data_IF_452984016021
#
_entry.id   IF_452984016021
#
_cell.length_a   1.000
_cell.length_b   1.000
_cell.length_c   1.000
_cell.angle_alpha   90.00
_cell.angle_beta   90.00
_cell.angle_gamma   90.00
#
_symmetry.space_group_name_H-M   'P 1'
#
loop_
_entity.id
_entity.type
_entity.pdbx_description
1 polymer ?
#
# COMPACT_ATOMS: atom_id res chain seq x y z
N UNK A 1 -87.51 -58.80 14.85
CA UNK A 1 -86.90 -58.22 13.40
C UNK A 1 -85.99 -57.41 13.24
N UNK A 2 -86.15 -56.25 13.15
CA UNK A 2 -85.12 -54.90 12.94
C UNK A 2 -84.22 -54.83 13.64
N UNK A 3 -84.04 -54.75 15.03
CA UNK A 3 -82.91 -54.50 16.03
C UNK A 3 -81.96 -55.69 15.81
N UNK A 4 -81.81 -56.68 15.33
CA UNK A 4 -80.76 -57.66 15.03
C UNK A 4 -80.10 -57.30 13.60
N UNK A 5 -80.92 -56.78 12.99
CA UNK A 5 -79.97 -56.50 11.88
C UNK A 5 -79.29 -55.59 11.85
N UNK A 6 -79.92 -53.93 12.96
CA UNK A 6 -79.07 -53.08 13.33
C UNK A 6 -77.58 -53.33 14.25
N UNK A 7 -77.58 -54.25 15.33
CA UNK A 7 -76.95 -55.13 15.89
C UNK A 7 -75.82 -55.78 15.13
N UNK A 8 -75.88 -56.63 14.22
CA UNK A 8 -75.21 -57.15 13.45
C UNK A 8 -74.49 -56.12 11.78
N UNK A 9 -74.99 -55.30 11.96
CA UNK A 9 -74.39 -54.52 10.98
C UNK A 9 -73.28 -53.82 11.83
N UNK A 10 -73.49 -53.12 12.67
CA UNK A 10 -72.28 -52.88 13.75
C UNK A 10 -71.24 -53.68 13.98
N UNK A 11 -71.28 -54.63 14.21
CA UNK A 11 -70.03 -55.44 14.52
C UNK A 11 -69.03 -56.23 13.04
N UNK A 12 -70.10 -56.17 12.01
CA UNK A 12 -69.33 -56.88 10.73
C UNK A 12 -68.36 -55.03 10.30
N UNK A 13 -68.93 -54.27 10.95
CA UNK A 13 -68.16 -52.69 10.34
C UNK A 13 -66.66 -52.51 11.23
N UNK A 14 -66.91 -53.36 12.22
CA UNK A 14 -65.69 -53.34 13.12
C UNK A 14 -64.08 -54.05 13.13
N UNK A 15 -64.62 -54.54 12.44
CA UNK A 15 -63.67 -55.86 11.84
C UNK A 15 -62.52 -55.27 10.94
N UNK A 16 -62.88 -54.32 9.94
CA UNK A 16 -61.84 -53.71 9.30
C UNK A 16 -61.42 -52.81 9.94
N UNK A 17 -61.01 -52.15 10.98
CA UNK A 17 -60.54 -51.23 11.52
C UNK A 17 -58.95 -51.32 12.28
N UNK A 18 -58.55 -52.61 12.54
CA UNK A 18 -57.16 -53.43 12.48
C UNK A 18 -56.13 -53.46 11.76
N UNK A 19 -56.28 -51.97 11.05
CA UNK A 19 -54.54 -51.82 10.33
C UNK A 19 -53.84 -51.69 11.76
N UNK A 20 -52.67 -53.21 11.01
CA UNK A 20 -51.10 -52.87 12.23
C UNK A 20 -50.54 -51.72 12.36
N UNK A 21 -50.71 -50.92 13.55
CA UNK A 21 -50.22 -49.60 14.55
C UNK A 21 -49.11 -49.01 13.76
N UNK A 22 -47.91 -50.11 13.18
CA UNK A 22 -46.53 -50.15 12.46
C UNK A 22 -46.97 -49.31 10.80
N UNK A 23 -48.14 -49.44 10.85
CA UNK A 23 -48.43 -48.77 8.85
C UNK A 23 -48.64 -47.44 8.47
N UNK A 24 -48.60 -46.95 9.64
CA UNK A 24 -48.17 -45.39 9.23
C UNK A 24 -46.71 -45.10 9.74
N UNK A 25 -46.06 -45.54 10.59
CA UNK A 25 -44.67 -45.59 10.22
C UNK A 25 -43.64 -46.19 9.41
N UNK A 26 -44.27 -47.71 8.41
CA UNK A 26 -43.50 -48.53 8.23
C UNK A 26 -42.48 -47.28 6.76
N UNK A 27 -43.32 -46.52 6.34
CA UNK A 27 -42.81 -45.84 5.16
C UNK A 27 -41.94 -44.86 5.89
N UNK A 28 -41.67 -44.29 6.87
CA UNK A 28 -40.39 -43.77 7.49
C UNK A 28 -38.92 -44.68 8.21
N UNK A 29 -39.77 -46.15 8.68
CA UNK A 29 -38.63 -47.40 8.65
C UNK A 29 -38.24 -47.93 7.47
N UNK A 30 -38.65 -47.52 6.24
CA UNK A 30 -38.47 -48.34 5.52
C UNK A 30 -36.97 -48.50 4.96
N UNK A 31 -36.15 -47.27 5.43
CA UNK A 31 -34.89 -47.15 4.71
C UNK A 31 -33.95 -47.31 5.85
N UNK A 32 -34.13 -47.83 7.07
CA UNK A 32 -32.90 -48.32 8.36
C UNK A 32 -32.91 -47.47 8.90
N UNK A 33 -31.90 -47.49 9.95
CA UNK A 33 -31.28 -46.40 10.64
C UNK A 33 -30.09 -45.90 9.93
N UNK A 34 -29.81 -44.53 9.23
CA UNK A 34 -28.98 -43.89 9.16
C UNK A 34 -27.64 -43.98 10.14
N UNK A 35 -26.54 -43.93 9.53
CA UNK A 35 -25.26 -44.40 10.16
C UNK A 35 -24.89 -43.16 9.93
N UNK A 36 -24.33 -42.11 10.48
CA UNK A 36 -23.46 -40.89 10.43
C UNK A 36 -21.95 -41.49 11.24
N UNK A 37 -21.01 -41.27 10.73
CA UNK A 37 -19.61 -41.48 11.55
C UNK A 37 -19.34 -39.79 11.74
N UNK A 38 -17.85 -39.84 12.54
CA UNK A 38 -17.70 -38.81 13.50
C UNK A 38 -17.38 -37.64 12.47
N UNK A 39 -17.90 -36.59 13.10
CA UNK A 39 -17.87 -35.07 12.45
C UNK A 39 -16.32 -34.81 12.51
N UNK A 40 -15.87 -33.92 11.71
CA UNK A 40 -14.31 -33.04 11.72
C UNK A 40 -14.14 -31.90 12.54
N UNK A 41 -13.99 -31.26 13.48
CA UNK A 41 -13.80 -30.16 14.39
C UNK A 41 -13.22 -29.14 14.14
N UNK A 42 -12.89 -28.19 15.32
CA UNK A 42 -11.90 -27.14 15.23
C UNK A 42 -11.47 -26.42 13.54
N UNK A 43 -12.02 -26.56 12.51
CA UNK A 43 -12.09 -25.80 11.12
C UNK A 43 -11.34 -24.47 11.11
N UNK A 44 -10.21 -24.24 10.38
CA UNK A 44 -9.41 -23.41 10.21
C UNK A 44 -10.01 -23.19 8.73
N UNK A 45 -9.88 -21.62 8.13
CA UNK A 45 -9.51 -21.87 6.88
C UNK A 45 -8.60 -20.52 6.77
N UNK A 46 -7.39 -21.00 5.91
CA UNK A 46 -6.02 -19.93 5.70
C UNK A 46 -6.01 -19.40 4.06
N UNK A 47 -5.92 -18.25 3.60
CA UNK A 47 -6.27 -17.46 2.37
C UNK A 47 -4.79 -17.65 1.91
N UNK A 48 -4.81 -18.31 0.74
CA UNK A 48 -3.84 -18.15 -0.30
C UNK A 48 -4.08 -17.24 -1.95
N UNK A 49 -2.96 -16.97 -2.60
CA UNK A 49 -3.20 -16.72 -3.88
C UNK A 49 -3.68 -17.99 -4.77
N UNK A 50 -4.66 -18.11 -5.05
CA UNK A 50 -5.46 -18.96 -5.80
C UNK A 50 -5.75 -20.24 -5.42
N UNK A 51 -5.89 -20.30 -4.02
CA UNK A 51 -6.29 -21.05 -3.38
C UNK A 51 -5.94 -21.55 -1.53
N UNK A 52 -6.81 -22.27 -0.75
CA UNK A 52 -7.35 -21.99 0.51
C UNK A 52 -6.39 -23.20 1.57
N UNK A 53 -5.86 -22.95 2.29
CA UNK A 53 -5.76 -24.37 3.53
C UNK A 53 -6.72 -24.59 4.30
N UNK A 54 -7.28 -25.42 4.12
CA UNK A 54 -8.03 -26.24 5.25
C UNK A 54 -7.31 -27.15 6.37
N UNK A 55 -7.88 -26.59 7.52
CA UNK A 55 -7.48 -27.30 8.95
C UNK A 55 -8.04 -27.44 9.29
N UNK A 56 -8.25 -28.80 9.93
CA UNK A 56 -9.65 -29.09 11.06
C UNK A 56 -9.03 -30.28 11.90
N UNK A 57 -9.33 -30.77 12.73
CA UNK A 57 -8.72 -32.20 13.49
C UNK A 57 -9.48 -33.39 13.64
N UNK A 58 -9.40 -34.39 13.07
CA UNK A 58 -10.20 -35.73 12.73
C UNK A 58 -11.03 -35.64 13.55
N UNK A 59 -12.16 -36.43 13.36
CA UNK A 59 -13.02 -37.24 14.38
C UNK A 59 -12.37 -38.12 15.20
N UNK A 60 -12.42 -38.60 17.00
CA UNK A 60 -12.06 -39.70 17.52
C UNK A 60 -12.50 -41.20 16.61
N UNK A 61 -13.84 -41.04 15.51
CA UNK A 61 -13.81 -42.15 15.03
C UNK A 61 -13.01 -43.27 14.46
N UNK A 62 -12.34 -44.54 14.82
CA UNK A 62 -11.09 -44.95 14.45
C UNK A 62 -11.49 -45.64 13.06
N UNK A 63 -13.16 -45.60 12.37
CA UNK A 63 -13.35 -46.08 11.46
C UNK A 63 -13.23 -45.40 9.57
N UNK A 64 -13.03 -43.80 10.55
CA UNK A 64 -12.61 -42.58 8.97
C UNK A 64 -11.61 -42.97 8.27
N UNK A 65 -12.14 -43.30 7.19
CA UNK A 65 -10.95 -43.36 6.18
C UNK A 65 -10.23 -42.09 4.55
N UNK A 66 -11.84 -41.60 5.05
CA UNK A 66 -11.49 -40.49 3.80
C UNK A 66 -12.26 -39.28 4.10
N UNK A 67 -11.95 -38.16 3.42
CA UNK A 67 -12.65 -36.97 3.51
C UNK A 67 -13.08 -36.53 2.48
N UNK A 68 -13.69 -35.98 1.95
CA UNK A 68 -14.83 -35.74 0.40
C UNK A 68 -15.14 -33.73 1.15
N UNK A 69 -14.01 -32.95 0.66
CA UNK A 69 -14.51 -31.17 0.73
C UNK A 69 -15.01 -30.67 -0.54
N UNK A 70 -16.29 -30.26 -0.17
CA UNK A 70 -16.94 -29.93 -1.15
C UNK A 70 -17.47 -28.39 -1.09
N UNK A 71 -17.07 -27.74 -2.13
CA UNK A 71 -17.73 -26.24 -2.44
C UNK A 71 -18.52 -25.75 -3.80
N UNK A 72 -18.97 -24.51 -4.00
CA UNK A 72 -19.79 -24.22 -5.16
C UNK A 72 -20.97 -25.22 -4.98
N UNK A 73 -21.72 -24.65 -4.08
CA UNK A 73 -23.18 -25.84 -3.22
C UNK A 73 -22.86 -27.25 -3.98
N UNK A 74 -21.55 -28.36 -3.73
CA UNK A 74 -21.16 -29.21 -3.57
C UNK A 74 -21.25 -29.95 -5.16
N UNK A 75 -21.01 -28.38 -6.40
CA UNK A 75 -20.51 -28.95 -7.89
C UNK A 75 -18.98 -28.86 -7.95
N UNK A 76 -18.09 -28.97 -6.94
CA UNK A 76 -16.71 -29.11 -7.42
C UNK A 76 -16.68 -29.61 -5.38
N UNK A 77 -15.52 -30.74 -5.50
CA UNK A 77 -15.39 -31.88 -4.36
C UNK A 77 -13.62 -31.87 -4.93
N UNK A 78 -13.11 -32.09 -3.60
CA UNK A 78 -11.86 -32.98 -3.49
C UNK A 78 -11.60 -34.07 -2.42
N UNK A 79 -11.06 -35.05 -3.01
CA UNK A 79 -11.11 -36.01 -1.91
C UNK A 79 -9.74 -36.31 -1.44
N UNK A 80 -9.59 -36.72 -0.58
CA UNK A 80 -8.14 -36.96 0.39
C UNK A 80 -8.51 -38.38 1.31
N UNK A 81 -7.27 -38.79 1.46
CA UNK A 81 -6.91 -39.66 2.66
C UNK A 81 -7.36 -38.86 3.99
N UNK A 82 -8.23 -39.97 5.05
CA UNK A 82 -7.60 -39.50 6.49
C UNK A 82 -6.48 -40.31 6.67
N UNK A 83 -5.88 -38.98 7.33
CA UNK A 83 -4.27 -39.75 7.87
C UNK A 83 -4.24 -39.52 9.11
N UNK A 84 -3.27 -40.20 10.26
CA UNK A 84 -3.33 -40.33 11.31
C UNK A 84 -2.20 -39.09 11.51
N UNK A 85 -2.93 -37.88 11.90
CA UNK A 85 -2.87 -37.07 12.55
C UNK A 85 -3.51 -35.86 13.59
N UNK A 86 -3.18 -35.53 14.54
CA UNK A 86 -3.93 -34.64 15.10
C UNK A 86 -5.04 -33.40 14.87
N UNK A 87 -4.11 -32.51 13.58
CA UNK A 87 -4.82 -31.51 12.93
C UNK A 87 -4.18 -32.09 11.41
N UNK A 88 -5.19 -32.54 10.26
CA UNK A 88 -4.87 -32.41 9.14
C UNK A 88 -4.89 -31.06 7.90
N UNK A 89 -4.06 -31.10 7.65
CA UNK A 89 -4.06 -29.61 6.61
C UNK A 89 -4.42 -30.45 5.33
N UNK A 90 -4.98 -29.32 4.56
CA UNK A 90 -5.05 -29.54 2.98
C UNK A 90 -5.63 -28.38 2.28
N UNK A 91 -4.43 -28.51 1.03
CA UNK A 91 -4.36 -27.27 0.16
C UNK A 91 -5.74 -27.54 -0.79
N UNK A 92 -6.50 -26.73 -1.39
CA UNK A 92 -7.77 -26.38 -1.99
C UNK A 92 -7.06 -25.70 -3.66
N UNK A 93 -6.67 -26.06 -4.35
CA UNK A 93 -5.95 -25.51 -5.38
C UNK A 93 -6.82 -24.59 -6.45
N UNK A 94 -6.51 -23.66 -7.29
CA UNK A 94 -6.96 -23.04 -8.58
C UNK A 94 -8.43 -22.91 -8.32
N UNK A 95 -8.26 -22.23 -7.01
CA UNK A 95 -9.77 -21.26 -6.53
C UNK A 95 -9.09 -19.60 -7.18
N UNK A 96 -10.53 -19.27 -8.12
CA UNK A 96 -10.82 -18.05 -8.32
C UNK A 96 -10.68 -17.27 -7.11
N UNK A 97 -9.97 -15.62 -7.44
CA UNK A 97 -10.10 -14.97 -6.18
C UNK A 97 -11.69 -14.49 -6.20
N UNK A 98 -11.93 -14.41 -4.56
CA UNK A 98 -13.39 -14.62 -4.16
C UNK A 98 -13.49 -15.63 -2.68
N UNK A 99 -14.71 -15.53 -2.18
CA UNK A 99 -15.05 -16.04 -0.68
C UNK A 99 -15.65 -17.45 -1.44
N UNK A 100 -15.35 -18.37 -0.41
CA UNK A 100 -15.57 -19.98 -0.86
C UNK A 100 -16.46 -20.39 0.59
N UNK A 101 -17.37 -21.20 0.27
CA UNK A 101 -17.86 -22.06 1.72
C UNK A 101 -17.36 -23.53 1.61
N UNK A 102 -16.80 -24.37 2.20
CA UNK A 102 -16.38 -25.27 2.31
C UNK A 102 -16.75 -26.57 3.19
N UNK A 103 -17.50 -27.73 2.54
CA UNK A 103 -17.91 -28.49 3.44
C UNK A 103 -17.24 -29.73 3.58
N UNK A 104 -16.68 -30.45 4.74
CA UNK A 104 -15.67 -31.65 5.14
C UNK A 104 -16.64 -32.51 5.49
N UNK A 105 -16.89 -33.41 4.41
CA UNK A 105 -17.89 -34.78 4.73
C UNK A 105 -16.86 -35.76 5.48
N UNK A 106 -16.54 -36.77 6.25
CA UNK A 106 -16.20 -37.63 6.60
C UNK A 106 -16.85 -38.55 5.97
N UNK A 107 -16.27 -39.81 5.61
CA UNK A 107 -16.49 -41.35 5.12
C UNK A 107 -16.02 -42.77 5.59
N UNK A 108 -16.75 -43.26 6.55
CA UNK A 108 -16.18 -44.68 7.46
C UNK A 108 -15.43 -45.79 5.96
N UNK A 109 -15.26 -46.69 6.77
CA UNK A 109 -15.06 -48.10 5.80
C UNK A 109 -16.10 -48.45 4.90
N UNK A 110 -17.32 -48.21 5.48
CA UNK A 110 -18.52 -48.72 4.83
C UNK A 110 -18.88 -47.81 3.92
N UNK A 111 -18.65 -46.73 3.85
CA UNK A 111 -18.79 -46.06 3.23
C UNK A 111 -19.59 -44.54 3.41
N UNK A 112 -20.32 -44.90 4.75
CA UNK A 112 -21.25 -43.88 5.58
C UNK A 112 -20.37 -42.60 5.90
N UNK A 113 -21.01 -41.38 5.33
CA UNK A 113 -20.82 -40.09 5.09
C UNK A 113 -21.11 -39.76 7.10
N UNK A 114 -20.54 -38.37 7.06
CA UNK A 114 -20.40 -37.77 8.96
C UNK A 114 -22.42 -37.05 8.47
N UNK A 115 -22.49 -36.56 9.58
CA UNK A 115 -24.00 -35.68 9.28
C UNK A 115 -23.39 -34.60 8.43
N UNK A 116 -24.45 -34.14 6.90
CA UNK A 116 -24.43 -33.48 6.05
C UNK A 116 -24.45 -32.22 6.87
N UNK A 117 -23.81 -31.22 6.68
CA UNK A 117 -24.08 -29.55 6.81
C UNK A 117 -22.96 -29.47 8.02
N UNK A 118 -22.41 -30.51 8.98
CA UNK A 118 -22.32 -30.31 10.14
C UNK A 118 -20.92 -29.61 10.33
N UNK A 119 -20.49 -29.66 9.56
CA UNK A 119 -18.72 -29.13 9.00
C UNK A 119 -18.46 -28.09 8.00
N UNK A 120 -18.70 -26.83 7.92
CA UNK A 120 -18.13 -25.91 7.56
C UNK A 120 -17.72 -24.56 7.61
N UNK A 121 -17.08 -24.37 6.81
CA UNK A 121 -15.77 -22.90 7.21
C UNK A 121 -15.97 -22.24 6.16
N UNK A 122 -16.32 -21.04 6.16
CA UNK A 122 -15.85 -20.10 4.92
C UNK A 122 -15.07 -19.83 4.81
N UNK A 123 -13.61 -19.55 3.43
CA UNK A 123 -12.61 -18.86 3.66
C UNK A 123 -12.24 -18.36 1.98
N UNK A 124 -11.14 -17.12 2.06
CA UNK A 124 -11.42 -16.63 0.88
C UNK A 124 -10.46 -17.14 0.01
N UNK A 125 -10.33 -17.20 -1.36
CA UNK A 125 -8.63 -17.69 -2.46
C UNK A 125 -8.67 -15.84 -2.63
N UNK A 126 -7.43 -15.36 -2.22
CA UNK A 126 -6.92 -14.08 -2.80
C UNK A 126 -6.23 -13.90 -4.04
N UNK A 127 -5.83 -13.03 -5.06
CA UNK A 127 -5.68 -13.43 -6.36
C UNK A 127 -4.81 -11.65 -6.15
N UNK A 128 -4.77 -11.28 -7.32
CA UNK A 128 -4.20 -10.15 -7.91
C UNK A 128 -5.12 -9.01 -7.60
N UNK A 129 -6.67 -9.33 -7.42
CA UNK A 129 -7.22 -8.07 -7.17
C UNK A 129 -7.15 -7.46 -6.01
N UNK A 130 -6.71 -8.62 -5.02
CA UNK A 130 -6.13 -8.05 -3.48
C UNK A 130 -4.86 -7.33 -3.44
N UNK A 131 -4.00 -7.92 -4.37
CA UNK A 131 -2.68 -7.41 -4.47
C UNK A 131 -2.71 -6.23 -4.97
N UNK A 132 -3.37 -5.93 -5.95
CA UNK A 132 -3.39 -4.38 -6.62
C UNK A 132 -4.19 -3.62 -5.33
N UNK A 133 -4.72 -3.77 -4.35
CA UNK A 133 -5.74 -2.65 -3.69
C UNK A 133 -4.39 -2.56 -2.36
N UNK A 134 -2.97 -3.16 -2.68
CA UNK A 134 -2.52 -3.03 -1.44
C UNK A 134 -1.24 -1.74 -2.05
N UNK A 135 -1.41 -0.39 -0.13
CA UNK A 135 -0.74 0.36 -0.77
C UNK A 135 0.80 0.11 -0.02
N UNK A 136 1.96 1.13 -0.60
CA UNK A 136 3.06 1.04 -0.22
C UNK A 136 3.01 1.41 1.78
N UNK A 137 3.74 1.09 1.99
CA UNK A 137 4.42 1.77 3.49
C UNK A 137 4.71 3.34 3.03
N UNK A 138 4.01 4.17 3.39
CA UNK A 138 4.22 5.52 3.32
C UNK A 138 5.34 5.86 4.00
N UNK A 139 6.32 6.56 3.06
CA UNK A 139 7.88 7.29 3.47
C UNK A 139 8.05 8.96 2.62
N UNK A 140 7.82 9.82 3.70
CA UNK A 140 8.55 10.68 2.85
C UNK A 140 10.21 10.76 2.42
N UNK A 141 10.67 11.11 1.25
CA UNK A 141 11.79 10.88 0.59
C UNK A 141 12.32 12.17 0.69
N UNK A 142 13.52 13.27 1.52
CA UNK A 142 14.06 13.85 1.18
C UNK A 142 15.69 14.03 0.81
N UNK A 143 15.96 14.42 0.08
CA UNK A 143 17.35 14.95 0.21
C UNK A 143 18.11 15.70 1.37
N UNK A 144 19.22 15.36 1.71
CA UNK A 144 20.09 16.08 3.13
C UNK A 144 21.62 16.13 2.84
N UNK A 145 22.58 17.01 3.19
CA UNK A 145 23.89 16.64 3.19
C UNK A 145 24.48 15.44 3.83
N UNK A 146 23.59 14.40 4.39
CA UNK A 146 23.99 13.10 4.64
C UNK A 146 23.62 11.92 3.88
N UNK A 147 23.14 12.05 2.78
CA UNK A 147 22.16 11.15 2.29
C UNK A 147 20.65 11.52 1.69
N UNK A 148 19.94 10.39 0.72
CA UNK A 148 18.76 10.46 0.64
C UNK A 148 18.22 9.86 1.95
N UNK A 149 17.57 10.94 2.94
CA UNK A 149 16.35 10.73 4.14
C UNK A 149 15.16 10.34 3.70
N UNK A 150 14.70 8.96 4.28
CA UNK A 150 13.77 7.90 4.57
C UNK A 150 12.56 8.16 5.38
N UNK A 151 11.92 9.20 6.08
CA UNK A 151 10.96 9.02 6.93
C UNK A 151 9.52 8.29 7.26
N UNK A 152 9.60 7.16 7.30
CA UNK A 152 8.87 5.80 7.28
C UNK A 152 7.37 6.21 8.43
N UNK A 153 6.35 6.22 7.94
CA UNK A 153 4.93 5.91 9.06
C UNK A 153 4.83 4.80 9.52
N UNK A 154 4.12 4.42 10.80
CA UNK A 154 4.23 3.40 11.22
C UNK A 154 3.12 2.54 10.78
N UNK A 155 3.13 1.30 10.56
CA UNK A 155 2.47 0.15 10.00
C UNK A 155 2.20 -1.30 10.78
N UNK A 156 0.43 -1.50 10.55
CA UNK A 156 0.07 -2.82 11.38
C UNK A 156 0.72 -3.48 11.55
N UNK A 157 0.26 -4.77 11.81
CA UNK A 157 0.57 -6.45 11.94
C UNK A 157 0.68 -7.22 10.74
N UNK A 158 -0.14 -6.83 9.34
CA UNK A 158 0.06 -7.43 8.86
C UNK A 158 0.95 -7.42 7.47
N UNK A 159 1.69 -5.94 7.48
CA UNK A 159 2.95 -5.83 7.06
C UNK A 159 3.91 -6.31 7.77
N UNK A 160 4.91 -7.46 7.64
CA UNK A 160 5.82 -7.59 7.62
C UNK A 160 7.17 -7.12 7.63
N UNK A 161 7.57 -6.32 6.10
CA UNK A 161 8.76 -5.51 5.89
C UNK A 161 8.34 -4.56 5.00
N UNK A 162 9.34 -3.75 5.01
CA UNK A 162 9.57 -2.86 3.73
C UNK A 162 10.71 -2.66 3.04
N UNK A 163 11.10 -3.00 1.40
CA UNK A 163 12.14 -2.63 1.28
C UNK A 163 12.45 -1.34 0.41
N UNK A 164 13.86 -0.98 0.14
CA UNK A 164 14.32 0.35 -0.51
C UNK A 164 15.12 -0.37 -1.13
N UNK A 165 14.49 -0.48 -2.80
CA UNK A 165 15.91 -0.57 -3.89
C UNK A 165 15.95 0.68 -4.63
N UNK A 166 17.47 1.18 -4.89
CA UNK A 166 18.20 2.18 -5.76
C UNK A 166 19.36 1.86 -5.57
N UNK A 167 19.76 2.93 -7.00
CA UNK A 167 21.30 3.22 -7.41
C UNK A 167 22.19 3.50 -6.40
N UNK A 168 23.18 2.71 -5.99
CA UNK A 168 24.29 3.01 -5.04
C UNK A 168 25.21 3.53 -5.87
N UNK A 169 26.57 4.54 -4.97
CA UNK A 169 27.41 5.57 -5.52
C UNK A 169 28.24 4.99 -6.90
N UNK A 170 28.25 3.12 -6.21
CA UNK A 170 29.33 2.63 -7.37
C UNK A 170 28.01 2.14 -9.04
N UNK A 171 27.71 2.52 -9.15
CA UNK A 171 26.52 2.22 -10.20
C UNK A 171 25.79 1.02 -10.00
N UNK A 172 26.17 -0.04 -8.77
CA UNK A 172 25.80 -0.87 -8.80
C UNK A 172 24.05 -1.20 -8.00
N UNK A 173 23.16 -2.34 -8.04
CA UNK A 173 21.81 -2.32 -7.08
C UNK A 173 21.83 -2.50 -6.23
N UNK A 174 21.30 -1.15 -5.20
CA UNK A 174 21.54 -1.34 -3.34
C UNK A 174 20.02 -1.79 -3.29
N UNK A 175 20.31 -2.13 -1.72
CA UNK A 175 18.47 -2.59 -1.41
C UNK A 175 18.55 -2.31 0.13
N UNK A 176 17.79 -1.84 1.18
CA UNK A 176 17.65 -1.94 2.14
C UNK A 176 16.43 -2.47 2.83
N UNK A 177 16.44 -3.44 3.75
CA UNK A 177 14.86 -4.01 4.26
C UNK A 177 14.51 -3.49 6.11
N UNK A 178 13.63 -3.29 5.85
CA UNK A 178 12.73 -2.67 7.33
C UNK A 178 11.95 -3.53 8.04
N UNK A 179 12.09 -4.23 9.41
CA UNK A 179 10.89 -4.63 9.90
C UNK A 179 10.62 -4.12 10.68
N UNK A 180 10.85 -3.16 11.63
CA UNK A 180 10.46 -2.19 12.19
C UNK A 180 8.93 -1.70 11.79
N UNK A 181 8.02 -1.77 12.94
CA UNK A 181 6.48 -1.35 12.28
C UNK A 181 6.09 0.22 13.06
N UNK A 182 7.16 1.08 13.81
CA UNK A 182 6.99 2.52 14.42
C UNK A 182 7.40 2.85 13.36
N UNK A 183 7.06 4.13 13.26
CA UNK A 183 7.77 5.42 12.65
C UNK A 183 9.20 5.79 12.91
N UNK A 184 10.10 5.71 11.78
CA UNK A 184 11.07 6.22 11.87
C UNK A 184 12.07 6.45 11.05
N UNK A 185 13.09 7.08 11.02
CA UNK A 185 13.99 7.89 10.19
C UNK A 185 15.13 6.99 9.55
N UNK A 186 15.62 6.75 8.54
CA UNK A 186 16.85 6.58 7.79
C UNK A 186 17.60 7.00 6.63
N UNK A 187 18.88 6.71 6.29
CA UNK A 187 19.30 7.27 5.33
C UNK A 187 20.16 6.23 4.04
N UNK A 188 20.16 6.78 3.38
CA UNK A 188 20.62 6.05 2.47
C UNK A 188 21.82 6.97 1.81
N UNK A 189 22.94 6.77 2.72
CA UNK A 189 24.37 7.25 2.44
C UNK A 189 25.09 7.36 1.19
N UNK A 190 24.51 5.85 0.71
CA UNK A 190 25.39 5.87 -0.28
C UNK A 190 24.92 5.68 -1.63
N UNK A 191 23.71 6.81 -1.92
CA UNK A 191 22.79 6.59 -2.77
C UNK A 191 23.74 7.22 -3.98
N UNK A 192 23.48 6.68 -5.51
CA UNK A 192 24.03 7.86 -6.54
C UNK A 192 23.76 8.82 -6.57
N UNK A 193 24.91 9.76 -7.06
CA UNK A 193 24.75 11.16 -7.28
C UNK A 193 24.08 11.74 -8.55
N UNK A 194 22.97 10.54 -9.02
CA UNK A 194 22.47 10.75 -10.35
C UNK A 194 21.10 9.96 -10.24
N UNK A 195 20.86 9.52 -8.93
CA UNK A 195 19.49 8.88 -8.39
C UNK A 195 18.20 9.93 -8.89
N UNK A 196 17.79 9.35 -9.51
CA UNK A 196 16.67 9.63 -10.03
C UNK A 196 14.80 9.20 -9.71
N UNK A 197 14.84 8.09 -8.80
CA UNK A 197 13.91 7.35 -8.20
C UNK A 197 14.45 6.02 -6.66
N UNK A 198 13.76 5.74 -6.58
CA UNK A 198 13.72 4.61 -5.29
C UNK A 198 12.72 3.57 -5.84
N UNK A 199 12.90 2.51 -5.36
CA UNK A 199 11.74 1.69 -5.94
C UNK A 199 11.51 0.85 -4.62
N UNK A 200 9.86 1.62 -4.04
CA UNK A 200 9.10 0.32 -2.68
C UNK A 200 8.72 -0.65 -2.99
N UNK A 201 8.99 -1.47 -1.75
CA UNK A 201 7.97 -2.76 -2.04
C UNK A 201 7.82 -3.18 -0.84
N UNK A 202 6.79 -3.35 -0.29
CA UNK A 202 6.06 -3.52 0.71
C UNK A 202 5.47 -4.84 1.03
N UNK A 203 5.87 -5.35 1.89
CA UNK A 203 5.12 -7.01 2.36
C UNK A 203 4.07 -7.61 3.12
N UNK A 204 2.79 -7.76 2.90
CA UNK A 204 2.03 -8.41 3.61
C UNK A 204 1.75 -9.41 3.62
N UNK A 205 1.40 -10.33 5.01
CA UNK A 205 0.70 -11.46 5.09
C UNK A 205 -0.35 -11.08 5.70
N UNK A 206 -1.63 -11.63 4.84
CA UNK A 206 -2.77 -11.34 5.52
C UNK A 206 -3.55 -11.91 6.92
N UNK A 207 -4.64 -11.87 7.74
CA UNK A 207 -4.64 -12.44 8.89
C UNK A 207 -5.06 -14.07 8.72
N UNK A 208 -4.54 -14.41 9.37
CA UNK A 208 -4.76 -16.26 8.76
C UNK A 208 -3.89 -16.94 7.27
N UNK A 209 -3.31 -15.46 6.71
CA UNK A 209 -2.67 -15.59 5.55
C UNK A 209 -1.64 -16.62 5.25
N UNK A 210 -1.25 -17.63 4.41
CA UNK A 210 -0.09 -18.76 4.00
C UNK A 210 0.83 -18.00 2.77
N UNK A 211 0.39 -17.25 2.61
CA UNK A 211 0.91 -16.43 1.49
C UNK A 211 1.38 -14.98 1.64
N UNK A 212 2.47 -14.43 0.74
CA UNK A 212 2.94 -13.38 1.13
C UNK A 212 2.31 -12.63 0.20
N UNK A 213 2.20 -11.05 -0.23
CA UNK A 213 1.50 -10.12 -1.36
C UNK A 213 2.42 -9.27 -1.04
N UNK A 214 2.46 -8.31 -1.53
CA UNK A 214 3.23 -7.33 -2.10
C UNK A 214 2.73 -6.07 -2.85
N UNK A 215 2.98 -4.75 -2.17
CA UNK A 215 2.34 -3.43 -3.11
C UNK A 215 3.89 -3.10 -3.58
N UNK A 216 3.87 -2.44 -5.13
CA UNK A 216 5.35 -1.89 -5.09
C UNK A 216 5.08 -0.30 -5.59
N UNK A 217 5.88 0.36 -5.90
CA UNK A 217 6.36 2.11 -6.25
C UNK A 217 7.38 2.28 -6.50
N UNK A 218 6.91 3.25 -7.33
CA UNK A 218 8.45 4.23 -7.57
C UNK A 218 8.03 5.60 -7.06
N UNK A 219 8.96 5.90 -6.75
CA UNK A 219 9.25 7.45 -6.33
C UNK A 219 10.27 7.84 -6.76
N UNK A 220 9.91 8.50 -7.54
CA UNK A 220 10.52 9.81 -7.86
C UNK A 220 11.53 10.92 -6.84
N UNK A 221 12.58 10.83 -7.52
CA UNK A 221 14.20 12.28 -6.21
C UNK A 221 14.47 12.91 -7.69
N UNK A 222 14.30 14.04 -7.13
CA UNK A 222 15.31 15.27 -7.26
C UNK A 222 16.15 15.73 -6.34
N UNK A 223 17.85 15.46 -6.78
CA UNK A 223 18.81 15.96 -6.14
C UNK A 223 18.53 17.51 -5.31
N UNK A 224 17.94 18.02 -6.49
CA UNK A 224 17.80 19.26 -5.63
C UNK A 224 17.07 19.77 -4.83
N UNK A 225 15.92 19.10 -4.57
CA UNK A 225 14.99 19.40 -3.94
C UNK A 225 15.52 19.12 -2.81
N UNK A 226 14.95 20.33 -1.33
CA UNK A 226 15.55 19.90 0.11
C UNK A 226 15.40 21.38 0.58
N UNK A 227 15.63 21.22 1.59
CA UNK A 227 16.33 22.11 2.48
C UNK A 227 17.51 22.93 2.66
N UNK A 228 17.41 24.36 2.62
CA UNK A 228 19.01 25.21 2.05
C UNK A 228 19.25 25.94 3.22
N UNK A 229 20.11 26.64 3.54
CA UNK A 229 20.54 27.75 4.25
C UNK A 229 21.40 28.66 2.29
N UNK A 230 20.61 29.61 2.19
CA UNK A 230 21.32 30.91 0.84
C UNK A 230 21.95 31.74 1.87
N UNK A 231 23.38 32.08 0.99
CA UNK A 231 23.79 32.71 1.44
C UNK A 231 24.36 33.56 0.58
N UNK A 232 24.66 34.90 0.38
CA UNK A 232 25.35 35.60 -1.09
C UNK A 232 25.38 37.32 -0.81
N UNK A 233 25.27 37.61 -2.14
CA UNK A 233 25.36 38.86 -2.32
C UNK A 233 23.52 39.58 -3.11
N UNK A 234 23.10 40.77 -2.71
CA UNK A 234 22.06 41.14 -3.47
C UNK A 234 22.25 42.68 -3.38
N UNK A 235 21.92 43.31 -4.52
CA UNK A 235 22.03 44.47 -4.84
C UNK A 235 20.83 45.41 -6.04
N UNK A 236 20.01 46.24 -5.32
CA UNK A 236 19.03 46.80 -5.86
C UNK A 236 19.33 47.99 -6.24
N UNK A 237 19.35 48.01 -7.84
CA UNK A 237 19.96 49.67 -8.57
C UNK A 237 18.73 50.77 -8.35
N UNK A 238 17.90 50.54 -7.79
CA UNK A 238 16.65 51.48 -7.64
C UNK A 238 16.56 52.02 -6.66
N UNK A 239 16.73 51.08 -5.21
CA UNK A 239 16.53 51.19 -3.82
C UNK A 239 17.38 50.77 -3.05
N UNK A 240 18.29 51.34 -2.54
CA UNK A 240 19.71 50.74 -1.86
C UNK A 240 19.32 50.62 -0.57
N UNK A 241 17.98 51.01 0.25
CA UNK A 241 17.32 50.61 1.50
C UNK A 241 16.95 48.49 1.11
N UNK A 242 16.70 48.11 0.01
CA UNK A 242 16.91 46.82 -0.47
C UNK A 242 18.06 46.17 -0.29
N UNK A 243 18.08 44.90 0.44
CA UNK A 243 19.19 44.21 1.08
C UNK A 243 18.70 43.03 0.99
N UNK A 244 19.93 41.79 0.91
CA UNK A 244 19.47 40.39 0.87
C UNK A 244 19.02 40.14 2.47
N UNK A 245 18.54 38.73 2.52
CA UNK A 245 18.05 38.73 3.85
C UNK A 245 19.31 37.22 4.18
N UNK A 246 20.11 37.75 3.88
CA UNK A 246 21.55 36.48 4.48
C UNK A 246 22.09 36.05 5.60
N UNK A 247 22.64 35.04 6.02
CA UNK A 247 21.87 33.54 5.83
C UNK A 247 20.35 33.80 5.72
N UNK A 248 19.63 33.15 4.44
CA UNK A 248 18.10 32.86 4.31
C UNK A 248 18.28 31.64 3.93
N UNK A 249 16.94 30.99 4.96
CA UNK A 249 16.27 29.56 5.55
C UNK A 249 15.43 29.44 3.81
N UNK A 250 15.43 29.06 3.04
CA UNK A 250 14.77 27.80 2.46
C UNK A 250 14.30 26.42 1.70
N UNK A 251 13.63 26.69 1.19
CA UNK A 251 13.37 25.30 0.41
C UNK A 251 13.37 25.01 -0.96
N UNK A 252 14.21 24.49 -1.73
CA UNK A 252 14.00 24.09 -3.10
C UNK A 252 12.72 23.05 -3.41
N UNK A 253 11.62 23.39 -3.42
CA UNK A 253 10.36 22.51 -4.05
C UNK A 253 10.34 22.37 -5.34
N UNK A 254 10.59 20.97 -5.95
CA UNK A 254 10.51 20.57 -7.11
C UNK A 254 8.78 20.35 -7.24
N UNK A 255 9.23 21.22 -8.69
CA UNK A 255 7.34 21.42 -9.64
C UNK A 255 7.84 20.34 -10.91
N UNK A 256 8.97 19.58 -11.40
CA UNK A 256 8.89 18.58 -12.07
C UNK A 256 10.44 17.94 -11.79
N UNK A 257 10.83 17.21 -12.68
CA UNK A 257 12.18 16.27 -12.42
C UNK A 257 13.08 17.38 -12.51
N UNK A 258 13.29 18.65 -13.15
CA UNK A 258 14.39 19.39 -13.96
C UNK A 258 13.46 20.70 -13.27
N UNK A 259 12.94 21.01 -12.41
CA UNK A 259 11.76 22.60 -12.09
C UNK A 259 11.91 22.63 -10.88
N UNK A 260 12.78 23.08 -10.12
CA UNK A 260 12.48 23.98 -8.55
C UNK A 260 12.07 25.04 -8.78
N UNK A 261 10.86 25.65 -7.81
CA UNK A 261 10.63 26.29 -6.61
C UNK A 261 11.63 27.15 -5.52
N UNK A 262 11.88 28.29 -5.21
CA UNK A 262 12.47 28.85 -4.14
C UNK A 262 11.71 29.18 -3.51
N UNK A 263 11.73 28.25 -2.31
CA UNK A 263 10.30 28.77 -0.98
C UNK A 263 10.61 29.35 0.10
N UNK A 264 10.14 30.34 0.38
CA UNK A 264 10.78 31.13 1.63
C UNK A 264 10.74 30.24 2.86
N UNK A 265 11.30 30.36 3.80
CA UNK A 265 11.12 29.43 5.07
C UNK A 265 10.86 30.42 6.20
N UNK A 266 11.56 31.58 6.12
CA UNK A 266 11.81 32.31 7.00
C UNK A 266 10.33 33.57 7.61
N UNK A 267 9.88 33.64 6.16
CA UNK A 267 8.28 34.61 6.68
C UNK A 267 7.77 34.15 6.15
N UNK A 268 7.58 34.11 4.52
CA UNK A 268 5.91 33.99 3.86
C UNK A 268 5.42 32.49 3.56
N UNK A 269 6.63 31.62 3.86
CA UNK A 269 6.50 30.04 3.53
C UNK A 269 5.73 29.51 2.08
N UNK A 270 5.43 30.56 2.13
CA UNK A 270 5.35 30.73 -0.01
C UNK A 270 6.58 31.14 -0.96
N UNK A 271 6.57 31.15 -2.60
CA UNK A 271 7.27 30.90 -3.26
C UNK A 271 7.83 32.62 -3.55
N UNK A 272 8.19 33.64 -2.49
CA UNK A 272 8.32 35.20 -2.61
C UNK A 272 9.96 35.14 -2.35
N UNK A 273 10.73 36.26 -2.98
CA UNK A 273 12.00 36.25 -2.76
C UNK A 273 11.84 37.73 -1.26
N UNK A 274 12.23 36.96 -0.23
CA UNK A 274 12.93 37.50 0.84
C UNK A 274 13.75 38.63 0.56
N UNK A 275 13.17 39.88 1.03
CA UNK A 275 14.47 40.98 1.04
C UNK A 275 14.09 41.33 3.09
N UNK A 276 14.98 42.28 3.03
CA UNK A 276 15.26 43.22 3.76
C UNK A 276 15.29 44.76 3.47
N UNK A 277 14.29 45.45 4.38
CA UNK A 277 13.70 47.04 3.92
C UNK A 277 14.34 47.86 4.84
N UNK A 278 15.54 47.93 5.01
CA UNK A 278 16.23 49.33 6.26
C UNK A 278 16.33 47.84 7.12
N UNK A 279 16.74 46.92 6.80
CA UNK A 279 16.79 46.15 7.63
C UNK A 279 15.53 45.16 8.58
N UNK A 280 14.67 45.62 7.86
CA UNK A 280 13.09 44.82 8.34
C UNK A 280 12.71 43.82 7.46
N UNK A 281 12.21 42.70 7.92
CA UNK A 281 11.96 41.72 6.33
C UNK A 281 10.65 42.33 5.90
N UNK A 282 10.95 41.94 4.47
CA UNK A 282 10.00 42.29 3.67
C UNK A 282 10.06 41.12 2.03
N UNK A 283 9.40 41.39 1.22
CA UNK A 283 9.13 40.57 -0.39
C UNK A 283 8.98 41.53 -1.22
N UNK A 284 9.50 41.23 -2.63
CA UNK A 284 9.14 41.75 -3.60
C UNK A 284 7.86 40.99 -4.26
N UNK A 285 6.59 41.90 -3.88
CA UNK A 285 5.17 41.75 -4.70
C UNK A 285 5.53 41.17 -6.24
N UNK A 286 4.67 40.41 -5.85
CA UNK A 286 4.47 39.19 -7.54
C UNK A 286 6.00 39.02 -8.32
N UNK A 287 6.71 38.62 -7.29
CA UNK A 287 8.28 38.18 -7.70
C UNK A 287 8.63 37.03 -6.53
N UNK A 288 8.47 35.35 -7.06
CA UNK A 288 9.12 34.26 -6.74
C UNK A 288 10.09 33.65 -7.67
N UNK A 289 11.13 32.93 -7.19
CA UNK A 289 11.88 32.36 -8.23
C UNK A 289 11.84 31.01 -8.33
N UNK A 290 11.89 30.70 -9.55
CA UNK A 290 11.88 29.51 -10.15
C UNK A 290 13.15 28.70 -10.93
N UNK A 291 13.59 27.70 -10.38
CA UNK A 291 14.79 27.32 -11.73
C UNK A 291 14.39 26.63 -12.10
N UNK A 292 15.46 26.64 -13.58
CA UNK A 292 15.01 25.41 -14.28
C UNK A 292 16.15 24.88 -15.07
N UNK A 293 16.75 24.07 -15.13
CA UNK A 293 18.02 22.85 -14.52
C UNK A 293 17.77 22.05 -15.96
N UNK A 294 19.07 21.56 -16.65
CA UNK A 294 19.16 20.43 -17.71
C UNK A 294 19.86 19.21 -16.56
N UNK A 295 19.53 18.14 -17.46
CA UNK A 295 19.39 16.70 -16.69
C UNK A 295 21.70 16.71 -16.37
N UNK A 296 21.97 17.60 -16.30
CA UNK A 296 23.34 17.48 -15.85
C UNK A 296 23.76 18.71 -14.47
N UNK A 297 22.32 19.13 -14.46
CA UNK A 297 22.36 20.25 -13.21
C UNK A 297 22.51 21.79 -13.14
N UNK A 298 22.64 22.11 -14.52
CA UNK A 298 23.25 23.51 -14.88
C UNK A 298 21.81 24.05 -15.08
N UNK A 299 21.34 25.16 -14.17
CA UNK A 299 20.33 26.06 -14.23
C UNK A 299 20.42 26.79 -15.73
N UNK A 300 19.61 26.41 -16.66
CA UNK A 300 19.34 27.02 -17.80
C UNK A 300 18.68 27.98 -18.16
N UNK A 301 18.01 28.12 -17.25
CA UNK A 301 16.95 30.02 -17.04
C UNK A 301 16.57 29.64 -15.67
N UNK A 302 16.20 30.98 -15.39
CA UNK A 302 15.28 31.81 -14.16
C UNK A 302 14.09 32.07 -14.45
N UNK A 303 12.88 32.17 -13.85
CA UNK A 303 11.72 32.70 -14.38
C UNK A 303 11.05 32.99 -12.60
N UNK A 304 10.13 34.27 -13.19
CA UNK A 304 9.49 34.31 -12.31
C UNK A 304 8.22 33.76 -11.96
N UNK A 305 7.54 33.18 -11.03
CA UNK A 305 6.75 32.57 -10.63
C UNK A 305 5.55 32.87 -11.00
N UNK A 306 5.14 34.08 -10.94
CA UNK A 306 3.91 35.11 -10.52
C UNK A 306 3.66 35.48 -12.69
N UNK A 307 4.35 34.50 -13.14
CA UNK A 307 4.01 35.82 -14.40
C UNK A 307 5.82 35.78 -15.14
N UNK A 308 5.94 35.71 -16.55
CA UNK A 308 7.13 35.87 -16.98
C UNK A 308 7.18 36.75 -18.23
N UNK A 309 6.95 38.22 -18.31
CA UNK A 309 6.65 38.52 -17.18
C UNK A 309 5.14 38.38 -16.27
N UNK A 310 5.30 39.27 -15.10
CA UNK A 310 4.48 39.37 -13.64
C UNK A 310 3.14 40.48 -14.13
N UNK A 311 1.86 40.54 -13.91
CA UNK A 311 1.06 41.90 -14.11
C UNK A 311 1.83 43.30 -13.71
N UNK A 312 2.68 43.03 -12.91
CA UNK A 312 3.52 44.59 -12.77
C UNK A 312 5.04 44.72 -13.26
N UNK A 313 4.86 43.60 -14.26
CA UNK A 313 5.78 43.87 -15.19
C UNK A 313 7.04 43.15 -14.89
N UNK A 314 7.29 43.14 -13.62
CA UNK A 314 8.55 41.93 -13.18
C UNK A 314 8.93 40.54 -13.86
N UNK A 315 10.28 40.27 -14.42
CA UNK A 315 10.58 38.91 -14.25
C UNK A 315 12.15 38.71 -14.08
N UNK A 316 12.30 37.41 -13.80
CA UNK A 316 13.56 36.66 -13.60
C UNK A 316 14.03 36.74 -14.80
N UNK A 317 16.01 36.93 -14.73
CA UNK A 317 16.39 36.40 -15.59
C UNK A 317 17.78 35.53 -15.40
N UNK A 318 18.19 34.62 -15.67
CA UNK A 318 19.50 33.61 -15.22
C UNK A 318 20.74 35.00 -16.11
N UNK A 319 21.90 34.83 -14.66
CA UNK A 319 23.25 36.13 -15.56
C UNK A 319 23.96 34.70 -16.11
N UNK A 320 24.49 34.48 -16.73
CA UNK A 320 25.16 33.75 -17.44
C UNK A 320 26.69 33.76 -16.89
N UNK A 321 27.30 35.25 -16.61
CA UNK A 321 28.53 35.01 -15.43
C UNK A 321 28.59 34.35 -14.64
N UNK A 322 27.74 33.66 -13.75
CA UNK A 322 27.22 33.21 -12.31
C UNK A 322 27.91 31.43 -12.85
N UNK A 323 28.48 30.79 -11.96
CA UNK A 323 28.68 29.14 -12.29
C UNK A 323 27.28 28.17 -12.78
N UNK A 324 25.88 28.85 -12.30
CA UNK A 324 24.85 28.59 -12.43
C UNK A 324 24.46 26.79 -12.58
N UNK A 325 25.30 26.92 -11.24
CA UNK A 325 25.17 24.47 -11.79
C UNK A 325 24.85 24.54 -10.24
N UNK A 326 23.99 22.99 -10.00
CA UNK A 326 23.63 22.27 -8.71
C UNK A 326 25.15 21.20 -8.79
N UNK A 327 25.82 21.01 -7.67
CA UNK A 327 26.65 20.00 -7.71
C UNK A 327 26.33 18.84 -6.75
N UNK A 328 25.69 17.73 -6.82
CA UNK A 328 25.27 17.08 -6.13
C UNK A 328 26.17 16.28 -4.69
N UNK A 329 27.46 15.99 -5.14
CA UNK A 329 28.57 15.60 -4.52
C UNK A 329 28.57 16.60 -3.28
N UNK A 330 28.85 18.07 -3.10
CA UNK A 330 28.89 18.91 -2.63
C UNK A 330 27.38 19.39 -1.84
N UNK A 331 26.45 19.37 -2.50
CA UNK A 331 25.34 19.18 -2.53
C UNK A 331 24.89 20.98 -2.34
N UNK A 332 25.56 21.86 -2.98
CA UNK A 332 25.17 23.35 -3.22
C UNK A 332 25.12 23.41 -4.47
N UNK A 333 23.98 23.95 -4.35
CA UNK A 333 23.76 25.06 -5.83
C UNK A 333 24.44 26.50 -5.94
N UNK A 334 25.04 26.98 -6.95
CA UNK A 334 25.57 28.29 -6.65
C UNK A 334 24.69 28.49 -8.55
N UNK A 335 24.42 30.14 -8.42
CA UNK A 335 23.24 30.58 -9.51
C UNK A 335 23.49 32.61 -9.25
N UNK A 336 23.33 32.92 -10.28
CA UNK A 336 23.32 34.16 -10.39
C UNK A 336 22.13 34.76 -11.38
N UNK A 337 21.42 35.35 -10.39
CA UNK A 337 19.83 36.02 -11.90
C UNK A 337 19.67 37.82 -11.04
N UNK A 338 18.80 38.04 -12.45
CA UNK A 338 18.33 39.28 -12.09
C UNK A 338 16.78 39.51 -12.03
N UNK A 339 16.49 39.99 -11.01
CA UNK A 339 14.49 40.61 -11.14
C UNK A 339 14.77 42.01 -11.83
N UNK A 340 14.23 41.80 -13.27
CA UNK A 340 13.70 42.98 -14.34
C UNK A 340 12.40 43.54 -13.77
N UNK A 341 12.42 45.00 -14.22
CA UNK A 341 11.28 45.31 -13.31
C UNK A 341 10.59 46.90 -14.75
N UNK A 342 9.66 47.42 -15.49
CA UNK A 342 9.65 48.12 -16.43
C UNK A 342 10.67 49.56 -15.56
N UNK A 343 10.99 49.98 -16.80
CA UNK A 343 12.06 51.04 -16.68
C UNK A 343 13.26 50.82 -15.76
N UNK A 344 14.16 49.90 -15.72
CA UNK A 344 15.50 49.63 -15.29
C UNK A 344 15.56 47.96 -15.90
N UNK A 345 16.53 47.83 -16.42
CA UNK A 345 17.36 46.96 -16.94
C UNK A 345 18.25 46.37 -15.72
N UNK A 346 17.53 44.90 -15.23
CA UNK A 346 18.69 44.02 -13.76
C UNK A 346 18.08 45.17 -12.88
N UNK A 347 16.86 45.60 -12.65
CA UNK A 347 16.79 46.35 -11.39
C UNK A 347 17.59 45.77 -10.32
N UNK A 348 17.29 44.50 -9.98
CA UNK A 348 18.00 43.59 -8.56
C UNK A 348 18.97 42.20 -9.40
N UNK A 349 19.90 42.11 -8.84
CA UNK A 349 21.11 41.27 -9.18
C UNK A 349 21.37 40.31 -7.59
N UNK A 350 21.20 39.09 -8.18
CA UNK A 350 21.42 38.30 -6.92
C UNK A 350 22.52 37.40 -7.03
N UNK A 351 23.15 37.30 -6.50
CA UNK A 351 24.44 36.14 -6.38
C UNK A 351 24.40 34.99 -4.97
N UNK A 352 23.78 34.21 -5.28
CA UNK A 352 23.45 33.27 -4.46
C UNK A 352 23.99 31.84 -4.33
N UNK A 353 24.64 31.79 -3.18
CA UNK A 353 24.98 29.90 -2.94
C UNK A 353 24.36 29.46 -1.54
N UNK A 354 23.34 28.33 -2.16
CA UNK A 354 22.35 27.12 -1.28
C UNK A 354 22.77 26.01 -1.36
N UNK A 355 23.48 25.96 -0.02
CA UNK A 355 23.83 25.17 0.83
C UNK A 355 23.09 23.88 1.34
N UNK A 356 22.93 23.24 0.84
CA UNK A 356 21.95 21.79 1.70
C UNK A 356 22.13 21.57 3.20
N UNK A 357 21.02 21.67 4.25
CA UNK A 357 21.12 21.32 5.12
C UNK A 357 20.77 19.46 5.60
#
# INVERSE_FOLDING_TARGET
MKHIIYTLLLVATGLTACTKMDHEYAPYLSNGEIFYTGVPTRLEAHPGRGRVELQFTRPKDPNVTRFVIYWSNRSKHLEIPAVDVAVQKVIIPDLREGEYAFEIVAYDKAGNPSTPGAAIISGASLGQQYESNLQTRRVNVANSQSGILLDFASVDTVCRYTTVGYTTLSGAAGSMTYTTREAFRDTLKDASLQLSAIQLKTAYVPPSGIDTFYARQELAVNLLAGKYVCTGQMTDNTTASLTGPYPWNVTLRPVTATQVELVDDDQTNDVYHKILNDGNGSYYGSFGVVFNLDNQYRVISVVNKYGQPSSNGRSAELDPSGVNKFDPATRILRVKYWMNQPGSTHRTSFDETFTMK
#
